data_IF_303908279594
#
_entry.id   IF_303908279594
#
_cell.length_a   1.000
_cell.length_b   1.000
_cell.length_c   1.000
_cell.angle_alpha   90.00
_cell.angle_beta   90.00
_cell.angle_gamma   90.00
#
_symmetry.space_group_name_H-M   'P 1'
#
loop_
_entity.id
_entity.type
_entity.pdbx_description
1 polymer ?
#
# COMPACT_ATOMS: atom_id res chain seq x y z
N UNK A 1 19.22 18.11 21.38
CA UNK A 1 18.21 18.22 20.30
C UNK A 1 16.98 17.61 20.41
N UNK A 2 15.74 18.90 20.32
CA UNK A 2 14.48 18.17 20.90
C UNK A 2 13.83 17.46 20.42
N UNK A 3 13.43 16.13 20.70
CA UNK A 3 12.59 14.84 20.47
C UNK A 3 11.22 16.12 19.72
N UNK A 4 11.13 15.26 18.41
CA UNK A 4 10.03 15.58 17.96
C UNK A 4 8.72 14.44 18.80
N UNK A 5 7.36 15.37 18.77
CA UNK A 5 6.48 14.51 19.57
C UNK A 5 6.18 13.27 18.99
N UNK A 6 6.45 12.11 20.28
CA UNK A 6 6.16 10.95 19.57
C UNK A 6 4.90 10.48 19.00
N UNK A 7 3.78 11.55 18.98
CA UNK A 7 2.46 11.04 17.80
C UNK A 7 2.41 12.55 16.97
N UNK A 8 1.87 12.38 15.90
CA UNK A 8 1.37 13.50 15.34
C UNK A 8 0.04 13.44 16.16
N UNK A 9 -0.70 14.43 16.80
CA UNK A 9 -1.99 14.28 17.46
C UNK A 9 -2.79 14.48 15.82
N UNK A 10 -4.33 13.86 16.00
CA UNK A 10 -4.84 14.26 14.59
C UNK A 10 -5.50 15.91 14.82
N UNK A 11 -5.12 16.29 13.97
CA UNK A 11 -5.28 17.97 13.91
C UNK A 11 -6.89 18.00 13.92
N UNK A 12 -7.09 18.54 15.27
CA UNK A 12 -8.44 19.20 15.54
C UNK A 12 -9.67 19.42 15.07
N UNK A 13 -10.58 18.89 15.40
CA UNK A 13 -12.12 19.25 14.12
C UNK A 13 -11.83 18.23 12.73
N UNK A 14 -11.07 17.68 12.43
CA UNK A 14 -10.61 16.72 11.11
C UNK A 14 -11.42 15.50 11.35
N UNK A 15 -11.99 14.37 10.48
CA UNK A 15 -12.67 13.35 10.45
C UNK A 15 -11.46 12.23 10.91
N UNK A 16 -10.52 12.64 11.94
CA UNK A 16 -9.56 11.85 12.31
C UNK A 16 -9.45 12.02 13.75
N UNK A 17 -9.83 13.16 14.30
CA UNK A 17 -10.43 13.54 15.64
C UNK A 17 -11.19 12.75 16.19
N UNK A 18 -11.26 11.96 17.29
CA UNK A 18 -11.72 11.02 17.91
C UNK A 18 -13.20 11.75 18.66
N UNK A 19 -12.78 12.89 18.66
CA UNK A 19 -13.92 13.84 19.62
C UNK A 19 -14.69 14.85 18.63
N UNK A 20 -14.29 14.52 17.15
CA UNK A 20 -14.92 15.23 15.86
C UNK A 20 -15.92 14.49 15.42
N UNK A 21 -16.66 13.72 15.83
CA UNK A 21 -17.90 12.74 15.48
C UNK A 21 -18.55 13.38 14.24
N UNK A 22 -19.13 14.32 14.16
CA UNK A 22 -20.26 14.75 12.85
C UNK A 22 -19.01 14.78 11.88
N UNK A 23 -17.50 15.31 11.75
CA UNK A 23 -16.85 15.68 10.95
C UNK A 23 -16.34 13.86 10.90
N UNK A 24 -16.35 13.00 11.55
CA UNK A 24 -16.12 11.81 10.57
C UNK A 24 -17.50 11.10 10.00
N UNK A 25 -18.56 11.48 10.57
CA UNK A 25 -19.69 10.97 9.69
C UNK A 25 -20.03 11.42 8.33
N UNK A 26 -19.72 13.02 8.61
CA UNK A 26 -19.86 13.30 7.02
C UNK A 26 -18.42 12.81 5.94
N UNK A 27 -17.39 12.95 6.33
CA UNK A 27 -16.70 11.70 5.50
C UNK A 27 -16.22 10.80 5.51
N UNK A 28 -16.77 9.87 6.54
CA UNK A 28 -17.46 8.59 6.66
C UNK A 28 -18.44 8.25 5.17
N UNK A 29 -19.37 9.13 5.47
CA UNK A 29 -20.55 8.66 4.48
C UNK A 29 -20.33 9.22 2.91
N UNK A 30 -19.71 10.65 2.79
CA UNK A 30 -19.14 10.84 1.23
C UNK A 30 -18.03 9.65 1.22
N UNK A 31 -17.28 8.90 1.70
CA UNK A 31 -16.26 8.42 1.60
C UNK A 31 -17.06 7.05 0.98
N UNK A 32 -17.87 6.60 2.06
CA UNK A 32 -18.60 5.02 1.50
C UNK A 32 -19.45 5.38 0.35
N UNK A 33 -20.30 6.53 -0.01
CA UNK A 33 -20.96 6.57 -1.14
C UNK A 33 -20.14 6.83 -2.51
N UNK A 34 -19.04 7.31 -2.23
CA UNK A 34 -18.49 7.33 -3.66
C UNK A 34 -17.43 6.24 -3.65
N UNK A 35 -16.96 5.47 -2.63
CA UNK A 35 -15.99 4.45 -3.06
C UNK A 35 -16.65 3.29 -4.39
N UNK A 36 -15.93 2.96 -4.96
CA UNK A 36 -15.82 1.70 -6.04
C UNK A 36 -16.70 0.59 -5.48
N UNK A 37 -17.11 -0.23 -6.13
CA UNK A 37 -17.89 -1.14 -5.40
C UNK A 37 -17.80 -2.43 -5.80
N UNK A 38 -16.54 -2.25 -7.14
CA UNK A 38 -15.86 -3.96 -7.59
C UNK A 38 -14.48 -3.50 -7.56
N UNK A 39 -13.65 -4.79 -8.11
CA UNK A 39 -12.19 -4.72 -8.21
C UNK A 39 -12.32 -3.65 -10.30
N UNK A 40 -13.61 -4.23 -10.89
CA UNK A 40 -13.58 -3.46 -12.25
C UNK A 40 -13.82 -1.99 -12.51
N UNK A 41 -14.45 -1.00 -11.16
CA UNK A 41 -14.83 0.08 -10.68
C UNK A 41 -13.33 1.21 -10.82
N UNK A 42 -12.54 0.17 -10.49
CA UNK A 42 -10.83 0.25 -10.38
C UNK A 42 -9.92 0.69 -11.25
N UNK A 43 -10.78 -0.27 -12.80
CA UNK A 43 -9.77 -0.05 -13.89
C UNK A 43 -9.80 0.13 -14.94
N UNK A 44 -9.18 1.36 -15.20
CA UNK A 44 -8.31 2.20 -16.33
C UNK A 44 -7.62 1.90 -17.62
N UNK A 45 -8.52 1.68 -18.63
CA UNK A 45 -7.41 1.13 -19.60
C UNK A 45 -6.89 2.77 -20.26
N UNK A 46 -5.31 1.97 -20.40
CA UNK A 46 -4.53 3.04 -20.89
C UNK A 46 -4.11 2.70 -22.03
N UNK A 47 -3.90 3.53 -23.30
CA UNK A 47 -2.55 3.30 -24.27
C UNK A 47 -1.30 3.09 -23.97
N UNK A 48 -1.05 4.09 -23.58
CA UNK A 48 0.76 4.26 -23.11
C UNK A 48 1.12 5.09 -21.64
N UNK A 49 1.63 3.23 -20.42
CA UNK A 49 2.18 4.08 -19.15
C UNK A 49 2.78 5.25 -18.95
N UNK A 50 4.19 5.33 -20.29
CA UNK A 50 4.92 6.16 -19.97
C UNK A 50 4.51 7.50 -20.57
N UNK A 51 3.35 7.80 -21.37
CA UNK A 51 2.71 9.19 -21.98
C UNK A 51 1.19 9.09 -21.72
N UNK A 52 0.52 9.27 -20.50
CA UNK A 52 -0.66 8.90 -20.55
C UNK A 52 -1.75 10.43 -20.91
N UNK A 53 -2.53 10.30 -21.74
CA UNK A 53 -3.48 11.37 -21.96
C UNK A 53 -4.09 12.13 -20.60
N UNK A 54 -4.33 13.29 -20.89
CA UNK A 54 -5.00 14.09 -19.49
C UNK A 54 -5.98 13.30 -19.24
N UNK A 55 -7.08 12.86 -19.98
CA UNK A 55 -8.61 11.97 -19.54
C UNK A 55 -7.74 10.93 -18.50
N UNK A 56 -6.63 10.05 -19.66
CA UNK A 56 -6.67 8.57 -18.60
C UNK A 56 -5.66 9.20 -17.46
N UNK A 57 -4.67 10.03 -17.25
CA UNK A 57 -4.24 10.50 -16.17
C UNK A 57 -5.05 11.01 -15.02
N UNK A 58 -6.43 11.61 -15.27
CA UNK A 58 -7.61 12.20 -14.59
C UNK A 58 -7.82 11.16 -14.12
N UNK A 59 -8.76 10.02 -14.96
CA UNK A 59 -8.88 8.86 -14.51
C UNK A 59 -8.51 7.68 -13.38
N UNK A 60 -7.47 7.60 -13.51
CA UNK A 60 -6.51 7.13 -12.76
C UNK A 60 -6.61 7.77 -11.25
N UNK A 61 -6.38 9.58 -11.27
CA UNK A 61 -6.61 9.82 -10.24
C UNK A 61 -7.49 10.08 -9.48
N UNK A 62 -8.59 10.25 -10.08
CA UNK A 62 -9.79 9.82 -9.52
C UNK A 62 -10.38 9.13 -8.45
N UNK A 63 -9.60 7.69 -9.39
CA UNK A 63 -9.73 6.60 -8.42
C UNK A 63 -8.55 6.60 -7.58
N UNK A 64 -7.69 7.23 -7.63
CA UNK A 64 -6.53 7.75 -6.36
C UNK A 64 -7.80 8.50 -5.48
N UNK A 65 -7.99 9.44 -5.45
CA UNK A 65 -9.08 10.35 -4.70
C UNK A 65 -9.85 9.21 -4.23
N UNK A 66 -10.98 8.76 -4.86
CA UNK A 66 -12.01 8.07 -4.28
C UNK A 66 -11.48 6.66 -3.47
N UNK A 67 -10.28 6.26 -3.69
CA UNK A 67 -10.27 4.65 -3.37
C UNK A 67 -9.17 4.67 -2.60
N UNK A 68 -7.91 5.39 -2.30
CA UNK A 68 -6.40 5.04 -2.25
C UNK A 68 -5.74 4.52 -2.93
N UNK A 69 -6.36 4.17 -4.37
CA UNK A 69 -5.86 2.91 -5.39
C UNK A 69 -6.56 3.27 -6.88
N UNK A 70 -5.54 2.71 -8.18
CA UNK A 70 -5.96 2.69 -9.46
C UNK A 70 -5.81 1.26 -10.02
N UNK A 71 -6.59 0.17 -10.50
CA UNK A 71 -6.21 -0.20 -11.63
C UNK A 71 -5.58 0.18 -13.24
N UNK A 72 -4.57 -0.49 -13.71
CA UNK A 72 -5.02 0.25 -14.71
C UNK A 72 -4.42 -0.86 -15.98
N UNK A 73 -4.66 -0.92 -16.97
CA UNK A 73 -4.23 -1.99 -18.31
C UNK A 73 -3.66 -1.34 -19.35
N UNK A 74 -2.68 -1.66 -19.67
CA UNK A 74 -2.40 -1.51 -20.79
C UNK A 74 -2.52 -1.87 -22.21
N UNK A 75 -3.38 -1.33 -23.38
CA UNK A 75 -3.94 -1.82 -24.71
C UNK A 75 -2.75 -2.48 -25.26
N UNK A 76 -1.46 -2.44 -25.05
CA UNK A 76 -0.87 -3.34 -25.78
C UNK A 76 0.14 -3.49 -24.68
N UNK A 77 0.31 -5.23 -24.25
CA UNK A 77 1.41 -5.51 -23.34
C UNK A 77 2.65 -5.43 -23.74
N UNK A 78 3.64 -5.13 -22.89
CA UNK A 78 5.41 -5.75 -22.89
C UNK A 78 6.22 -6.16 -22.23
N UNK A 79 6.26 -7.23 -22.44
CA UNK A 79 7.19 -8.17 -21.93
C UNK A 79 8.83 -7.95 -21.52
N UNK A 80 9.01 -6.62 -22.81
CA UNK A 80 10.97 -6.00 -22.42
C UNK A 80 10.95 -5.65 -21.08
N UNK A 81 11.39 -6.16 -20.09
CA UNK A 81 11.75 -5.91 -18.55
C UNK A 81 12.88 -4.55 -18.93
N UNK A 82 13.74 -4.06 -19.85
CA UNK A 82 13.98 -3.10 -19.71
C UNK A 82 13.35 -1.59 -20.49
N UNK A 83 12.24 -1.78 -21.34
CA UNK A 83 11.23 -0.73 -22.17
C UNK A 83 10.58 -0.77 -20.60
N UNK A 84 9.49 -1.62 -19.90
CA UNK A 84 8.70 -1.74 -18.77
C UNK A 84 9.20 -0.84 -17.56
N UNK A 85 10.63 -0.74 -17.51
CA UNK A 85 11.35 -0.05 -16.10
C UNK A 85 11.38 1.11 -16.48
N UNK A 86 11.37 1.27 -17.71
CA UNK A 86 11.21 2.70 -17.86
C UNK A 86 9.96 3.74 -18.51
N UNK A 87 9.47 2.76 -18.68
CA UNK A 87 7.25 2.69 -18.75
C UNK A 87 7.44 3.47 -17.31
N UNK A 88 7.44 2.59 -16.17
CA UNK A 88 7.24 2.51 -14.89
C UNK A 88 7.70 3.69 -14.20
N UNK A 89 8.58 4.38 -14.36
CA UNK A 89 9.42 5.30 -14.11
C UNK A 89 8.66 6.76 -14.90
N UNK A 90 8.49 6.60 -16.40
CA UNK A 90 7.29 7.61 -16.15
C UNK A 90 6.25 7.76 -16.18
N UNK A 91 5.74 6.34 -15.53
CA UNK A 91 4.03 6.76 -14.90
C UNK A 91 4.06 7.51 -13.52
N UNK A 92 5.23 7.22 -12.74
CA UNK A 92 5.83 7.54 -11.69
C UNK A 92 5.60 9.25 -11.46
N UNK A 93 6.44 9.36 -12.70
CA UNK A 93 6.69 11.27 -12.66
C UNK A 93 5.46 11.66 -13.04
N UNK A 94 4.76 11.57 -13.61
CA UNK A 94 3.08 11.76 -13.97
C UNK A 94 2.26 12.37 -13.02
N UNK A 95 2.59 11.27 -11.91
CA UNK A 95 2.02 11.38 -10.53
C UNK A 95 2.75 11.88 -9.27
N UNK A 96 3.51 12.50 -9.57
CA UNK A 96 4.85 13.19 -9.27
C UNK A 96 5.53 12.40 -7.73
N UNK A 97 5.41 10.95 -8.38
CA UNK A 97 6.22 10.17 -7.46
C UNK A 97 7.77 10.21 -7.72
N UNK A 98 8.85 10.80 -7.62
CA UNK A 98 10.12 11.08 -7.52
C UNK A 98 10.97 10.95 -7.02
N UNK A 99 10.90 10.68 -5.30
CA UNK A 99 11.66 10.22 -4.30
C UNK A 99 10.73 8.88 -3.82
N UNK A 100 11.90 7.90 -4.78
CA UNK A 100 11.98 6.35 -4.30
C UNK A 100 12.26 6.32 -2.81
N UNK A 101 12.15 5.43 -2.63
CA UNK A 101 12.60 4.50 -1.35
C UNK A 101 14.10 3.90 -1.41
N UNK A 102 15.25 4.69 -0.81
CA UNK A 102 16.38 3.61 -1.10
C UNK A 102 16.51 2.34 0.10
N UNK A 103 15.60 1.28 -1.22
CA UNK A 103 15.97 0.10 0.09
C UNK A 103 16.73 -0.90 -0.55
N UNK A 104 17.17 -1.93 -0.25
CA UNK A 104 18.55 -3.21 -0.76
C UNK A 104 18.05 -3.89 -1.69
N UNK A 105 16.86 -3.34 -2.26
CA UNK A 105 16.20 -4.59 -3.01
C UNK A 105 15.83 -3.67 -4.48
N UNK A 106 15.70 -2.60 -4.73
CA UNK A 106 15.70 -1.62 -5.51
C UNK A 106 16.69 -2.22 -6.71
N UNK A 107 16.63 -1.86 -7.96
CA UNK A 107 17.90 -1.75 -8.83
C UNK A 107 18.42 -0.39 -8.44
N UNK A 108 19.31 0.71 -9.53
CA UNK A 108 19.35 2.06 -9.40
C UNK A 108 18.71 2.28 -9.96
N UNK A 109 17.15 2.16 -10.58
CA UNK A 109 16.03 2.77 -11.07
C UNK A 109 14.86 2.66 -9.95
N UNK A 110 15.04 2.09 -8.64
CA UNK A 110 14.01 2.13 -7.33
C UNK A 110 13.28 0.93 -7.90
N UNK A 111 13.25 0.13 -9.36
CA UNK A 111 12.61 -1.02 -9.62
C UNK A 111 13.08 -2.11 -8.85
N UNK A 112 11.59 -3.20 -8.16
CA UNK A 112 12.46 -4.35 -7.67
C UNK A 112 11.74 -5.23 -8.42
N UNK A 113 12.29 -6.05 -9.20
CA UNK A 113 11.98 -7.46 -9.70
C UNK A 113 11.71 -8.37 -8.72
N UNK A 114 9.79 -8.89 -8.90
CA UNK A 114 9.23 -10.18 -7.52
C UNK A 114 8.87 -11.35 -8.89
N UNK A 115 9.79 -11.73 -8.84
CA UNK A 115 10.49 -13.41 -9.91
C UNK A 115 11.02 -14.70 -8.54
N UNK A 116 10.63 -15.47 -8.71
CA UNK A 116 10.67 -16.65 -8.46
C UNK A 116 11.87 -17.21 -8.67
N UNK A 117 13.42 -17.00 -7.49
CA UNK A 117 14.61 -17.57 -7.94
C UNK A 117 15.07 -18.30 -7.00
N UNK A 118 15.84 -19.46 -7.43
CA UNK A 118 16.55 -20.55 -6.91
C UNK A 118 17.60 -19.59 -5.57
N UNK A 119 17.41 -20.18 -4.59
CA UNK A 119 18.77 -19.74 -3.85
C UNK A 119 20.15 -19.36 -4.59
N UNK A 120 20.69 -18.52 -4.63
CA UNK A 120 21.97 -18.41 -5.36
C UNK A 120 21.90 -17.54 -6.56
N UNK A 121 21.05 -17.10 -7.04
CA UNK A 121 20.47 -15.96 -8.29
C UNK A 121 20.49 -14.64 -8.31
N UNK A 122 21.83 -14.05 -8.38
CA UNK A 122 22.21 -12.54 -8.70
C UNK A 122 21.88 -11.55 -8.20
N UNK A 123 22.97 -10.53 -8.20
CA UNK A 123 22.87 -9.38 -7.43
C UNK A 123 21.34 -8.40 -7.77
N UNK A 124 20.50 -8.05 -6.96
CA UNK A 124 19.49 -7.14 -6.86
C UNK A 124 18.02 -8.07 -6.95
N UNK A 125 18.58 -9.31 -6.38
CA UNK A 125 17.07 -9.74 -6.29
C UNK A 125 16.61 -10.61 -4.71
N UNK A 126 15.54 -10.31 -4.32
CA UNK A 126 15.04 -10.94 -3.01
C UNK A 126 14.31 -12.14 -2.92
N UNK A 127 14.68 -13.46 -2.75
CA UNK A 127 14.14 -14.02 -3.23
C UNK A 127 13.08 -14.66 -2.17
N UNK A 128 11.93 -14.24 -3.41
CA UNK A 128 10.81 -14.55 -3.10
C UNK A 128 10.03 -15.29 -3.97
N UNK A 129 9.24 -16.42 -2.96
CA UNK A 129 8.76 -17.58 -2.74
C UNK A 129 7.46 -17.38 -3.77
N UNK A 130 6.93 -18.32 -4.49
CA UNK A 130 5.76 -18.57 -4.99
C UNK A 130 4.36 -18.74 -3.67
N UNK A 131 4.27 -19.12 -2.04
CA UNK A 131 3.84 -18.94 -0.97
C UNK A 131 2.89 -17.83 -0.96
N UNK A 132 1.86 -18.01 -0.42
CA UNK A 132 0.56 -16.66 0.19
C UNK A 132 1.39 -15.48 0.67
N UNK A 133 1.27 -14.25 0.46
CA UNK A 133 1.89 -12.88 1.40
C UNK A 133 0.74 -12.55 2.10
N UNK A 134 0.49 -12.62 3.38
CA UNK A 134 -0.26 -12.18 4.46
C UNK A 134 -0.96 -10.73 3.95
N UNK A 135 -1.87 -10.10 4.63
CA UNK A 135 -2.07 -8.81 4.26
C UNK A 135 -0.83 -7.79 5.48
N UNK A 136 -0.65 -6.23 4.54
CA UNK A 136 0.14 -5.59 4.81
C UNK A 136 0.02 -4.62 4.02
N UNK A 137 1.20 -3.56 4.49
CA UNK A 137 1.46 -2.22 3.75
C UNK A 137 3.21 -2.51 3.59
N UNK A 138 3.02 -1.62 2.28
CA UNK A 138 4.77 -1.47 1.69
C UNK A 138 5.51 -0.72 2.87
N UNK A 139 6.58 -1.06 3.43
CA UNK A 139 7.44 -0.53 4.39
C UNK A 139 7.12 -0.49 5.64
N UNK A 140 6.05 -1.48 6.23
CA UNK A 140 5.62 -1.38 7.24
C UNK A 140 7.11 -2.12 8.90
N UNK A 141 8.12 -2.36 8.22
CA UNK A 141 9.33 -1.74 8.65
C UNK A 141 9.80 -1.64 9.01
N UNK A 142 9.58 0.03 8.45
CA UNK A 142 10.08 1.47 8.47
C UNK A 142 10.27 1.54 9.75
N UNK A 143 10.95 2.93 10.46
CA UNK A 143 10.21 3.86 11.31
C UNK A 143 9.15 4.53 10.93
N UNK A 144 8.48 5.51 12.25
CA UNK A 144 7.38 6.07 11.44
C UNK A 144 7.48 7.65 10.85
N UNK A 145 8.80 8.11 10.97
CA UNK A 145 9.74 9.10 10.12
C UNK A 145 9.95 8.79 9.15
N UNK A 146 10.07 7.56 8.25
CA UNK A 146 10.40 7.32 6.95
C UNK A 146 9.20 6.25 6.62
N UNK A 147 7.65 6.54 6.39
CA UNK A 147 6.63 5.91 5.87
C UNK A 147 6.91 6.11 3.88
N UNK A 148 6.14 4.88 3.57
CA UNK A 148 6.11 4.53 2.47
C UNK A 148 4.97 5.09 1.96
N UNK A 149 4.77 6.13 0.62
CA UNK A 149 3.41 6.94 0.89
C UNK A 149 2.42 5.91 -0.56
N UNK A 150 3.63 5.96 -1.43
CA UNK A 150 2.97 5.62 -2.45
C UNK A 150 3.88 4.51 -3.07
N UNK A 151 3.12 2.94 -3.88
CA UNK A 151 3.82 2.33 -4.27
C UNK A 151 2.74 1.85 -5.85
N UNK A 152 3.85 1.77 -6.82
CA UNK A 152 3.39 0.97 -8.41
C UNK A 152 3.89 -0.65 -8.10
N UNK A 153 2.58 -1.55 -8.48
CA UNK A 153 3.04 -2.81 -8.70
C UNK A 153 2.13 -3.27 -10.50
N UNK A 154 3.47 -3.85 -11.16
CA UNK A 154 2.98 -3.82 -12.41
C UNK A 154 3.10 -5.63 -12.89
N UNK A 155 2.48 -6.08 -13.36
CA UNK A 155 2.59 -7.33 -14.00
C UNK A 155 3.31 -7.45 -15.30
N UNK A 156 4.30 -7.69 -15.58
CA UNK A 156 4.67 -7.89 -17.33
C UNK A 156 4.20 -9.79 -17.51
N UNK A 157 4.47 -10.65 -16.45
CA UNK A 157 3.65 -11.74 -16.77
C UNK A 157 3.00 -12.22 -15.68
N UNK A 158 1.90 -12.92 -15.79
CA UNK A 158 1.33 -13.42 -14.37
C UNK A 158 1.69 -15.09 -14.15
N UNK A 159 1.86 -15.58 -13.23
CA UNK A 159 2.04 -16.75 -13.12
C UNK A 159 1.16 -17.17 -14.01
N UNK A 160 0.71 -19.05 -13.91
CA UNK A 160 0.30 -19.84 -14.43
C UNK A 160 -0.95 -20.00 -13.79
N UNK A 161 -1.15 -19.88 -12.68
CA UNK A 161 -2.46 -19.88 -11.99
C UNK A 161 -1.99 -19.14 -10.52
N UNK A 162 -3.44 -18.39 -9.76
CA UNK A 162 -3.40 -17.94 -8.53
C UNK A 162 -2.58 -16.59 -8.46
N UNK A 163 -2.17 -16.20 -7.59
CA UNK A 163 -1.53 -14.89 -7.72
C UNK A 163 -2.44 -13.96 -7.27
N UNK A 164 -3.60 -13.92 -7.22
CA UNK A 164 -4.48 -13.10 -6.86
C UNK A 164 -4.22 -12.04 -5.55
N UNK A 165 -4.09 -10.90 -6.25
CA UNK A 165 -4.01 -9.88 -5.14
C UNK A 165 -5.47 -9.66 -4.73
N UNK A 166 -5.61 -9.23 -3.00
CA UNK A 166 -6.38 -8.37 -2.11
C UNK A 166 -6.09 -7.11 -2.04
N UNK A 167 -7.12 -6.10 -2.15
CA UNK A 167 -6.63 -4.09 -1.83
C UNK A 167 -7.63 -4.48 -0.99
N UNK A 168 -7.03 -3.46 -0.01
CA UNK A 168 -8.06 -2.35 1.07
C UNK A 168 -7.94 -0.98 1.02
N UNK A 169 -9.07 -0.23 1.04
CA UNK A 169 -8.31 1.05 1.27
C UNK A 169 -8.08 0.88 2.67
N UNK A 170 -7.28 2.01 3.48
CA UNK A 170 -7.05 2.26 4.54
C UNK A 170 -7.53 2.80 5.15
N UNK A 171 -8.48 3.89 4.10
CA UNK A 171 -9.46 4.89 5.03
C UNK A 171 -10.72 3.83 5.19
N UNK A 172 -11.42 2.84 4.12
CA UNK A 172 -12.46 1.78 4.54
C UNK A 172 -12.10 0.68 6.01
N UNK A 173 -10.77 0.52 5.93
CA UNK A 173 -10.67 -0.33 7.36
C UNK A 173 -10.69 0.44 8.50
N UNK A 174 -9.87 2.10 8.22
CA UNK A 174 -10.06 2.89 9.64
C UNK A 174 -11.61 3.13 10.01
N UNK A 175 -12.08 3.50 8.75
CA UNK A 175 -13.76 3.70 8.85
C UNK A 175 -14.39 2.69 9.59
N UNK A 176 -14.41 1.18 9.21
CA UNK A 176 -14.80 -0.02 10.13
C UNK A 176 -14.58 -0.19 11.64
N UNK A 177 -13.44 -0.12 11.53
CA UNK A 177 -12.95 -0.05 13.35
C UNK A 177 -13.07 0.93 14.13
N UNK A 178 -13.44 2.13 13.24
CA UNK A 178 -14.15 3.50 14.11
C UNK A 178 -15.79 3.37 14.50
N UNK A 179 -16.32 2.72 13.39
CA UNK A 179 -17.82 2.41 13.66
C UNK A 179 -18.00 0.77 14.58
N UNK A 180 -17.41 0.58 14.78
CA UNK A 180 -17.07 -0.57 15.48
C UNK A 180 -16.48 0.03 17.19
N UNK A 181 -15.91 0.90 17.24
CA UNK A 181 -15.56 1.19 18.29
C UNK A 181 -14.26 2.03 18.29
N UNK A 182 -14.85 3.78 18.53
CA UNK A 182 -13.73 4.21 18.56
C UNK A 182 -12.42 4.09 19.52
N UNK A 183 -12.23 2.97 20.30
CA UNK A 183 -11.22 2.89 21.33
C UNK A 183 -9.84 1.87 20.56
N UNK A 184 -11.04 1.68 19.39
CA UNK A 184 -9.93 0.42 18.58
C UNK A 184 -8.85 1.00 17.58
N UNK A 185 -9.26 1.98 17.28
CA UNK A 185 -8.65 2.91 16.31
C UNK A 185 -7.49 3.74 17.29
N UNK A 186 -7.97 3.97 18.40
CA UNK A 186 -7.08 4.69 19.23
C UNK A 186 -5.98 4.28 19.67
N UNK A 187 -6.19 2.73 19.73
CA UNK A 187 -4.96 1.52 20.35
C UNK A 187 -4.09 1.78 19.28
N UNK A 188 -4.68 1.15 17.92
CA UNK A 188 -3.63 0.98 16.66
C UNK A 188 -3.06 2.71 16.75
N UNK A 189 -3.32 3.88 16.87
CA UNK A 189 -3.15 5.40 16.99
C UNK A 189 -1.81 5.07 18.24
N UNK A 190 -1.83 4.52 19.02
CA UNK A 190 -0.49 4.50 19.87
C UNK A 190 0.41 4.47 19.47
N UNK A 191 1.79 5.29 19.97
CA UNK A 191 2.82 5.13 19.32
C UNK A 191 3.81 4.00 19.17
N UNK A 192 3.33 2.88 20.16
CA UNK A 192 4.02 1.67 20.21
C UNK A 192 3.01 0.35 20.00
N UNK A 193 2.17 0.78 19.42
CA UNK A 193 1.05 -0.02 18.83
C UNK A 193 1.21 -1.36 18.67
N UNK A 194 2.13 -1.09 17.53
CA UNK A 194 2.95 -2.36 16.46
C UNK A 194 4.52 -2.30 16.40
N UNK A 195 5.32 -2.94 16.95
CA UNK A 195 7.18 -3.15 17.07
C UNK A 195 7.46 -4.04 16.10
N UNK A 196 8.35 -3.87 15.07
CA UNK A 196 8.95 -5.28 14.29
C UNK A 196 10.34 -4.89 15.20
N UNK A 197 10.57 -6.15 16.07
CA UNK A 197 11.88 -6.33 16.25
C UNK A 197 13.25 -5.66 15.16
N UNK A 198 14.67 -5.69 16.21
CA UNK A 198 15.85 -5.60 15.05
C UNK A 198 16.21 -7.06 13.93
N UNK A 199 16.54 -6.59 13.25
CA UNK A 199 17.01 -8.07 12.25
C UNK A 199 18.26 -7.47 11.63
N UNK A 200 19.59 -8.60 11.87
CA UNK A 200 20.55 -8.64 11.01
C UNK A 200 20.28 -9.26 9.69
N UNK A 201 20.16 -8.26 8.82
CA UNK A 201 20.36 -8.95 7.40
C UNK A 201 21.63 -10.27 7.05
N UNK A 202 21.50 -11.03 6.44
CA UNK A 202 22.10 -11.47 5.81
C UNK A 202 23.93 -10.95 5.09
N UNK A 203 24.06 -9.81 4.48
CA UNK A 203 24.68 -8.81 4.69
C UNK A 203 25.43 -8.25 5.40
N UNK A 204 25.38 -8.34 6.42
CA UNK A 204 25.43 -7.99 7.71
C UNK A 204 24.90 -6.83 8.08
N UNK A 205 24.14 -5.65 7.57
CA UNK A 205 23.15 -4.93 7.78
C UNK A 205 21.93 -4.74 8.26
N UNK A 206 22.38 -3.88 9.86
CA UNK A 206 21.57 -3.85 10.90
C UNK A 206 20.16 -3.04 10.60
N UNK A 207 18.78 -3.66 10.59
CA UNK A 207 17.79 -3.11 10.68
C UNK A 207 17.10 -2.33 12.18
N UNK A 208 17.56 -1.31 12.52
CA UNK A 208 17.19 -1.01 13.86
C UNK A 208 15.45 -2.10 14.48
N UNK A 209 15.15 -1.49 15.27
CA UNK A 209 13.34 -1.97 16.14
C UNK A 209 13.31 -0.72 15.66
N UNK A 210 12.02 -1.07 15.36
CA UNK A 210 10.78 0.33 14.48
C UNK A 210 9.66 -0.13 15.42
N UNK A 211 9.31 0.98 16.78
CA UNK A 211 8.13 0.59 16.96
C UNK A 211 7.36 1.99 16.97
N UNK A 212 5.82 1.77 16.17
CA UNK A 212 4.76 3.06 15.76
C UNK A 212 3.60 2.52 15.85
N UNK A 213 2.50 3.35 15.55
CA UNK A 213 1.34 3.37 15.16
C UNK A 213 1.59 2.17 14.15
N UNK A 214 0.17 2.03 13.62
CA UNK A 214 -0.48 1.22 13.01
C UNK A 214 -1.07 2.34 11.60
N UNK A 215 -2.22 3.48 12.44
CA UNK A 215 -2.69 4.48 11.80
C UNK A 215 -2.26 5.93 12.55
N UNK A 216 -1.27 6.39 11.44
CA UNK A 216 -0.72 7.80 11.73
C UNK A 216 -1.47 8.74 10.74
N UNK A 217 -1.06 10.01 11.03
CA UNK A 217 -1.38 11.60 10.22
C UNK A 217 -0.48 11.73 9.12
N UNK A 218 -0.19 11.88 7.77
CA UNK A 218 1.19 12.76 7.51
C UNK A 218 1.07 13.94 7.54
N UNK A 219 2.23 14.78 8.66
CA UNK A 219 2.40 15.64 9.06
C UNK A 219 1.96 17.20 8.15
N UNK A 220 2.56 16.98 6.78
CA UNK A 220 2.07 17.80 5.93
C UNK A 220 0.62 17.57 5.12
N UNK A 221 0.02 16.87 5.28
CA UNK A 221 -1.23 16.74 4.40
C UNK A 221 -2.24 16.50 4.92
N UNK A 222 -2.26 15.75 6.27
CA UNK A 222 -2.91 15.69 7.53
C UNK A 222 -3.81 13.87 7.28
N UNK A 223 -3.63 13.30 5.56
CA UNK A 223 -3.74 12.47 5.22
C UNK A 223 -3.54 11.14 5.89
N UNK A 224 -4.49 10.25 5.85
CA UNK A 224 -3.90 8.55 7.23
C UNK A 224 -2.61 7.92 6.43
N UNK A 225 -1.69 7.89 6.90
CA UNK A 225 -0.76 6.70 6.14
C UNK A 225 -1.26 5.53 7.63
N UNK A 226 -0.29 4.46 7.08
CA UNK A 226 -0.60 2.79 7.54
C UNK A 226 -0.07 1.80 7.40
N UNK A 227 0.95 1.70 8.52
CA UNK A 227 1.94 0.53 8.65
C UNK A 227 1.65 -0.41 9.23
N UNK A 228 1.14 -1.92 8.80
CA UNK A 228 0.79 -2.87 9.17
C UNK A 228 1.35 -4.28 8.56
N UNK A 229 0.97 -5.49 9.40
CA UNK A 229 1.70 -6.32 8.80
C UNK A 229 0.84 -7.24 9.71
N UNK A 230 0.69 -8.11 9.10
CA UNK A 230 -0.32 -10.19 9.56
C UNK A 230 0.38 -11.07 9.98
N UNK A 231 1.92 -10.54 9.58
CA UNK A 231 2.83 -11.14 9.90
C UNK A 231 2.86 -11.75 11.51
N UNK A 232 2.47 -13.30 12.16
CA UNK A 232 2.41 -13.30 13.43
C UNK A 232 4.45 -13.89 14.04
N UNK A 233 5.34 -13.32 13.06
CA UNK A 233 6.52 -13.68 13.38
C UNK A 233 7.15 -12.47 13.27
N UNK A 234 8.10 -11.72 14.22
CA UNK A 234 8.92 -10.89 14.30
C UNK A 234 7.90 -9.22 14.05
N UNK A 235 6.58 -9.73 14.97
CA UNK A 235 6.04 -8.11 15.25
C UNK A 235 5.54 -8.49 16.53
N UNK A 236 5.91 -7.56 17.30
CA UNK A 236 5.15 -7.40 18.93
C UNK A 236 4.47 -6.19 18.54
N UNK A 237 3.04 -6.47 19.34
CA UNK A 237 2.11 -5.65 19.25
C UNK A 237 1.68 -5.42 20.94
N UNK A 238 2.14 -3.95 21.69
CA UNK A 238 1.82 -3.15 22.15
C UNK A 238 0.45 -4.50 23.78
N UNK A 239 1.21 -4.85 25.05
CA UNK A 239 1.13 -5.85 25.83
C UNK A 239 -0.52 -4.80 26.52
N UNK A 240 -1.40 -4.94 25.72
CA UNK A 240 -2.48 -4.19 26.67
C UNK A 240 -3.80 -4.62 25.45
N UNK A 241 -5.51 -5.03 26.44
CA UNK A 241 -6.23 -5.62 26.10
C UNK A 241 -7.24 -4.64 24.95
N UNK A 242 -7.07 -2.83 24.74
CA UNK A 242 -7.35 -2.32 23.78
C UNK A 242 -6.67 -2.76 22.39
N UNK A 243 -5.52 -2.88 22.38
CA UNK A 243 -4.68 -3.15 21.43
C UNK A 243 -4.53 -4.84 20.99
N UNK A 244 -4.89 -5.50 21.67
CA UNK A 244 -5.57 -7.06 20.99
C UNK A 244 -6.92 -7.12 20.88
N UNK A 245 -7.68 -6.69 21.29
CA UNK A 245 -8.58 -6.54 20.50
C UNK A 245 -8.97 -5.76 19.19
N UNK A 246 -7.74 -4.27 19.18
CA UNK A 246 -7.92 -3.53 17.62
C UNK A 246 -7.45 -4.75 16.53
N UNK A 247 -6.16 -5.30 17.08
CA UNK A 247 -5.64 -6.57 16.41
C UNK A 247 -6.32 -7.58 15.47
N UNK A 248 -7.16 -8.09 16.79
CA UNK A 248 -8.84 -9.08 16.00
C UNK A 248 -9.71 -8.13 15.26
N UNK A 249 -10.21 -7.23 15.88
CA UNK A 249 -10.85 -6.25 14.98
C UNK A 249 -10.27 -6.21 13.34
N UNK A 250 -9.26 -5.89 13.11
CA UNK A 250 -8.33 -6.06 11.95
C UNK A 250 -8.33 -7.35 11.04
N UNK A 251 -7.95 -8.75 11.88
CA UNK A 251 -8.25 -9.58 11.60
C UNK A 251 -9.92 -10.33 10.89
N UNK A 252 -10.40 -10.41 11.69
CA UNK A 252 -11.92 -10.05 11.55
C UNK A 252 -12.54 -9.30 10.19
N UNK A 253 -11.71 -8.17 9.76
CA UNK A 253 -12.03 -7.41 8.83
C UNK A 253 -11.55 -8.10 7.79
N UNK A 254 -10.35 -8.75 7.56
CA UNK A 254 -9.76 -9.79 6.72
C UNK A 254 -9.78 -10.86 6.34
N UNK A 255 -10.69 -11.28 6.99
CA UNK A 255 -11.23 -12.90 6.89
C UNK A 255 -12.36 -12.93 7.05
N UNK A 256 -13.44 -11.48 6.99
CA UNK A 256 -14.80 -11.46 6.84
C UNK A 256 -14.91 -11.01 5.45
N UNK A 257 -16.25 -10.71 5.37
CA UNK A 257 -16.74 -10.62 3.88
C UNK A 257 -17.44 -8.82 3.83
N UNK A 258 -16.18 -8.03 3.71
CA UNK A 258 -15.81 -6.76 3.74
C UNK A 258 -16.16 -6.16 1.85
N UNK A 259 -17.13 -5.72 1.53
CA UNK A 259 -17.74 -5.55 0.27
C UNK A 259 -16.32 -4.52 -0.16
N UNK A 260 -15.68 -3.83 -0.09
CA UNK A 260 -14.87 -2.93 -0.18
C UNK A 260 -13.36 -3.17 -0.33
N UNK A 261 -13.53 -5.19 -0.14
CA UNK A 261 -11.96 -5.56 -0.03
C UNK A 261 -12.09 -6.32 -1.53
N UNK A 262 -10.97 -5.75 -2.55
CA UNK A 262 -11.20 -6.14 -3.81
C UNK A 262 -10.31 -7.64 -3.88
N UNK A 263 -10.54 -8.45 -4.36
CA UNK A 263 -9.76 -9.40 -5.48
C UNK A 263 -9.37 -9.23 -7.30
N UNK A 264 -8.00 -9.29 -7.24
CA UNK A 264 -8.01 -8.59 -8.62
C UNK A 264 -6.47 -9.44 -9.22
N UNK A 265 -6.67 -10.58 -10.16
CA UNK A 265 -5.78 -11.18 -10.49
C UNK A 265 -4.84 -10.38 -11.70
N UNK A 266 -4.09 -9.42 -11.77
CA UNK A 266 -3.65 -8.49 -12.65
C UNK A 266 -3.15 -9.63 -13.70
N UNK A 267 -3.44 -9.17 -15.11
CA UNK A 267 -3.11 -9.38 -16.70
C UNK A 267 -2.07 -8.92 -17.05
N UNK A 268 -1.46 -9.57 -17.90
CA UNK A 268 -0.03 -8.69 -18.55
C UNK A 268 -0.47 -7.97 -19.13
N UNK A 269 0.24 -6.58 -18.60
CA UNK A 269 0.56 -5.35 -18.99
C UNK A 269 -0.55 -4.55 -18.04
N UNK A 270 -1.27 -5.15 -17.13
CA UNK A 270 -1.85 -4.58 -15.44
C UNK A 270 -1.40 -4.14 -14.58
N UNK A 271 -1.80 -3.14 -14.04
CA UNK A 271 -0.78 -2.97 -12.52
C UNK A 271 -2.03 -1.68 -11.73
N UNK A 272 -1.20 -1.90 -9.93
CA UNK A 272 -2.18 -1.10 -9.12
C UNK A 272 -1.34 0.38 -9.25
N UNK A 273 -1.68 1.08 -9.19
CA UNK A 273 -1.21 2.38 -8.83
C UNK A 273 -2.04 2.87 -7.53
N UNK A 274 -0.99 2.68 -6.27
CA UNK A 274 -1.77 3.54 -4.95
C UNK A 274 -0.98 4.00 -3.99
N UNK A 275 -1.76 4.75 -3.32
CA UNK A 275 -1.22 5.36 -2.23
C UNK A 275 -0.88 4.57 -0.48
N UNK A 276 0.03 3.45 -0.93
CA UNK A 276 0.22 2.19 -0.24
C UNK A 276 -1.11 1.69 0.76
N UNK A 277 -1.95 1.28 0.19
CA UNK A 277 -3.14 0.71 0.53
C UNK A 277 -2.83 -0.80 1.17
N UNK A 278 -3.47 -0.80 1.66
CA UNK A 278 -3.57 -2.85 2.54
C UNK A 278 -3.95 -3.48 1.38
N UNK A 279 -3.39 -4.86 1.18
CA UNK A 279 -2.65 -5.70 0.37
C UNK A 279 -2.24 -6.66 0.86
N UNK A 280 -2.60 -7.77 0.48
CA UNK A 280 -1.83 -9.49 0.28
C UNK A 280 -2.30 -10.11 -0.97
N UNK A 281 -1.27 -11.50 -1.37
CA UNK A 281 -1.25 -11.79 -2.46
C UNK A 281 -1.50 -13.45 -1.92
N UNK A 282 -2.35 -13.86 -2.73
CA UNK A 282 -2.68 -15.84 -3.02
C UNK A 282 -1.45 -16.69 -3.47
N UNK A 283 -0.92 -17.73 -2.74
CA UNK A 283 -0.09 -18.41 -3.52
C UNK A 283 -0.57 -18.76 -4.95
N UNK A 284 0.95 -19.15 -5.61
CA UNK A 284 0.56 -19.03 -7.10
C UNK A 284 1.28 -20.55 -7.63
N UNK A 285 1.43 -20.64 -8.98
CA UNK A 285 1.96 -21.93 -9.90
C UNK A 285 2.50 -21.04 -10.63
N UNK A 286 3.67 -21.22 -11.23
CA UNK A 286 4.42 -20.94 -12.29
C UNK A 286 3.86 -21.60 -13.45
N UNK A 287 4.39 -21.58 -14.86
CA UNK A 287 4.39 -22.22 -16.03
C UNK A 287 5.75 -23.37 -15.71
N UNK A 288 5.36 -24.52 -16.35
CA UNK A 288 6.74 -25.70 -16.26
C UNK A 288 8.06 -24.27 -17.54
N UNK A 289 7.44 -23.75 -18.33
CA UNK A 289 8.86 -23.16 -19.22
C UNK A 289 8.95 -21.94 -18.51
N UNK A 290 10.22 -21.98 -18.01
CA UNK A 290 10.89 -20.89 -17.43
C UNK A 290 10.80 -19.34 -18.29
N UNK A 291 10.59 -19.02 -19.25
CA UNK A 291 10.12 -18.06 -20.03
C UNK A 291 8.93 -17.40 -19.65
N UNK A 292 8.02 -18.16 -19.11
CA UNK A 292 6.63 -17.98 -18.96
C UNK A 292 6.35 -17.93 -17.46
N UNK A 293 7.22 -18.14 -16.56
CA UNK A 293 7.28 -17.43 -15.49
C UNK A 293 6.87 -15.83 -14.71
N UNK A 294 6.36 -16.25 -13.67
CA UNK A 294 5.38 -14.37 -13.42
C UNK A 294 7.00 -13.73 -13.33
N UNK A 295 6.55 -12.68 -13.41
CA UNK A 295 7.04 -11.36 -13.52
C UNK A 295 6.82 -9.89 -13.31
N UNK A 296 6.84 -9.80 -11.88
CA UNK A 296 6.16 -8.55 -11.81
C UNK A 296 7.38 -7.14 -11.60
N UNK A 297 6.97 -6.18 -11.59
CA UNK A 297 7.98 -4.68 -10.65
C UNK A 297 7.35 -4.30 -9.81
N UNK A 298 8.11 -3.77 -8.81
CA UNK A 298 7.06 -3.23 -7.86
C UNK A 298 8.20 -1.66 -7.36
N UNK A 299 7.42 -0.81 -7.33
CA UNK A 299 8.27 0.86 -7.14
C UNK A 299 7.96 1.09 -5.62
N UNK A 300 8.26 1.80 -5.05
CA UNK A 300 7.86 2.14 -3.23
C UNK A 300 8.50 3.75 -3.22
N UNK A 301 7.80 4.99 -2.98
CA UNK A 301 7.93 6.22 -2.92
C UNK A 301 7.27 6.55 -1.74
N UNK A 302 8.14 7.74 -0.99
CA UNK A 302 8.60 8.42 -0.25
C UNK A 302 7.49 9.46 -0.45
N UNK A 303 6.99 10.15 -1.38
CA UNK A 303 5.91 10.77 -2.16
C UNK A 303 4.56 10.09 -2.12
N UNK A 304 3.36 11.08 -1.77
CA UNK A 304 2.36 10.99 -2.00
C UNK A 304 2.21 10.64 -3.87
N UNK A 305 0.89 10.10 -4.34
CA UNK A 305 0.72 10.79 -5.71
C UNK A 305 -0.06 11.92 -5.67
N UNK A 306 0.55 12.51 -6.07
CA UNK A 306 0.16 14.03 -6.32
C UNK A 306 -1.02 14.42 -6.91
N UNK A 307 -2.14 15.50 -5.94
CA UNK A 307 -3.35 15.41 -6.30
C UNK A 307 -4.53 14.52 -6.27
N UNK A 308 -4.01 13.62 -5.12
CA UNK A 308 -5.00 12.52 -4.40
C UNK A 308 -5.33 13.13 -3.32
N UNK A 309 -5.53 13.92 -2.88
CA UNK A 309 -5.55 14.33 -1.66
C UNK A 309 -7.03 14.28 -1.69
N UNK A 310 -8.05 13.64 -0.76
CA UNK A 310 -9.31 13.72 -0.49
C UNK A 310 -9.61 15.35 -0.21
N UNK A 311 -10.82 15.48 -1.11
CA UNK A 311 -11.86 16.98 -1.09
C UNK A 311 -11.79 17.19 0.57
N UNK A 312 -12.37 16.66 1.28
CA UNK A 312 -12.93 16.23 2.77
C UNK A 312 -11.29 17.27 3.93
N UNK A 313 -10.23 17.20 3.46
CA UNK A 313 -9.33 17.20 3.89
C UNK A 313 -8.24 18.50 3.20
N UNK A 314 -8.62 19.09 1.96
CA UNK A 314 -8.41 20.35 1.81
C UNK A 314 -8.72 21.46 2.65
N UNK A 315 -8.03 21.97 3.45
CA UNK A 315 -8.48 23.13 3.67
C UNK A 315 -8.48 24.29 3.09
N UNK A 316 -10.11 24.79 2.69
CA UNK A 316 -9.89 26.02 2.35
C UNK A 316 -9.14 26.88 2.32
N UNK A 317 -8.72 27.39 0.91
CA UNK A 317 -7.64 28.50 0.87
C UNK A 317 -8.31 30.12 1.49
#
# INVERSE_FOLDING_TARGET
MSALPKTTPAIAGTPFDLNADDAYRRWRDEKLENHPRSAEDLLVEVGNIADLTPAEHEALLDRCRRANMALYRCGTPCDDPVAVRDRLRALARQFGMDDLENHRSAAEDGLVALEVVDQGGRHGFIPYTNRAINWHTDGYYNPPEAPIRAMVLHCVRPAASGGINGVLDTEIAYIRLRDKDPELVAALMHPEAMTIPAHVEDNGRERATAAGPVFAFDPVTGTLLTRYTARKRNVVWRDDAATAAAVAALHELFDGDEPFLFHHRLAAGEGLLCNNVLHDRSGFEDDSDPKKTRLYFRARYINRIAGSLPASLSVPA
#
